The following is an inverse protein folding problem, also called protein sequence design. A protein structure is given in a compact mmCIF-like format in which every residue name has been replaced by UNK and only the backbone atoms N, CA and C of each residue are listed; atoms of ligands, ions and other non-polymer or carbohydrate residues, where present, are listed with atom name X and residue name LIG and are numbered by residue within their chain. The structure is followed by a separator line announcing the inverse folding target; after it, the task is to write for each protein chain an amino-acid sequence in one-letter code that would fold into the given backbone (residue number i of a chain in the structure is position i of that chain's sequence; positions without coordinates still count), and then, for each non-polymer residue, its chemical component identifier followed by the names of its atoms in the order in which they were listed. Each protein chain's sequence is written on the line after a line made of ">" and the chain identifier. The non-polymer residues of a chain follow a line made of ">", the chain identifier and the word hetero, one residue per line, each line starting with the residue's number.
data_IF_463346763855
#
_entry.id   IF_463346763855
#
_cell.length_a   1.000
_cell.length_b   1.000
_cell.length_c   1.000
_cell.angle_alpha   90.00
_cell.angle_beta   90.00
_cell.angle_gamma   90.00
#
_symmetry.space_group_name_H-M   'P 1'
#
loop_
_entity.id
_entity.type
_entity.pdbx_description
1 polymer ?
#
# COMPACT_ATOMS: atom_id res chain seq x y z
N UNK A 1 -27.79 -47.28 75.66
CA UNK A 1 -27.32 -46.22 74.41
C UNK A 1 -28.21 -45.22 75.30
N UNK A 2 -26.62 -44.26 75.37
CA UNK A 2 -27.14 -43.07 76.03
C UNK A 2 -27.41 -41.74 74.64
N UNK A 3 -29.02 -41.38 74.57
CA UNK A 3 -28.51 -40.14 73.81
C UNK A 3 -29.13 -38.79 74.76
N UNK A 4 -27.56 -37.97 74.69
CA UNK A 4 -28.11 -36.71 75.37
C UNK A 4 -27.87 -35.99 74.37
N UNK A 5 -29.20 -35.20 74.51
CA UNK A 5 -29.35 -34.05 73.88
C UNK A 5 -28.11 -32.85 74.60
N UNK A 6 -27.60 -31.97 73.29
CA UNK A 6 -26.64 -30.79 73.16
C UNK A 6 -27.41 -29.93 74.19
N UNK A 7 -26.20 -29.29 75.49
CA UNK A 7 -26.92 -28.32 76.87
C UNK A 7 -27.20 -27.12 75.58
N UNK A 8 -27.91 -25.84 76.29
CA UNK A 8 -28.39 -24.65 75.24
C UNK A 8 -27.27 -23.80 75.62
N UNK A 9 -25.97 -24.32 75.76
CA UNK A 9 -24.64 -23.30 75.98
C UNK A 9 -23.67 -23.33 75.09
N UNK A 10 -24.08 -25.04 74.63
CA UNK A 10 -23.21 -25.46 73.29
C UNK A 10 -23.55 -24.66 72.53
N UNK A 11 -25.17 -24.98 71.75
CA UNK A 11 -25.74 -24.12 70.80
C UNK A 11 -25.38 -22.67 70.48
N UNK A 12 -25.86 -21.87 71.59
CA UNK A 12 -25.21 -20.71 71.63
C UNK A 12 -24.34 -19.98 71.03
N UNK A 13 -22.86 -21.29 71.63
CA UNK A 13 -21.23 -21.00 71.25
C UNK A 13 -21.17 -21.15 69.88
N UNK A 14 -22.03 -22.29 69.29
CA UNK A 14 -21.50 -22.81 67.79
C UNK A 14 -22.56 -21.14 66.78
N UNK A 15 -23.66 -20.90 67.20
CA UNK A 15 -24.30 -20.15 66.69
C UNK A 15 -23.22 -18.44 66.66
N UNK A 16 -22.50 -18.39 67.76
CA UNK A 16 -21.65 -16.88 67.91
C UNK A 16 -20.01 -17.06 67.12
N UNK A 17 -19.52 -18.24 66.67
CA UNK A 17 -18.58 -18.49 65.99
C UNK A 17 -19.05 -18.93 64.40
N UNK A 18 -20.08 -19.08 64.27
CA UNK A 18 -20.47 -19.05 62.76
C UNK A 18 -20.73 -17.82 62.53
N UNK A 19 -21.23 -16.62 63.51
CA UNK A 19 -21.67 -15.43 62.87
C UNK A 19 -20.01 -14.62 62.88
N UNK A 20 -19.42 -14.89 64.02
CA UNK A 20 -18.09 -14.51 63.79
C UNK A 20 -17.12 -14.75 62.19
N UNK A 21 -17.32 -16.20 61.80
CA UNK A 21 -16.76 -16.42 60.83
C UNK A 21 -17.04 -15.81 59.51
N UNK A 22 -18.56 -15.47 59.43
CA UNK A 22 -19.59 -14.96 57.98
C UNK A 22 -19.18 -13.86 58.11
N UNK A 23 -18.94 -12.56 59.47
CA UNK A 23 -18.46 -11.37 59.26
C UNK A 23 -17.06 -11.30 59.02
N UNK A 24 -15.52 -12.74 59.52
CA UNK A 24 -14.64 -12.41 58.94
C UNK A 24 -14.51 -12.75 57.90
N UNK A 25 -15.26 -13.06 56.91
CA UNK A 25 -15.11 -13.46 55.30
C UNK A 25 -15.90 -12.29 54.78
N UNK A 26 -16.68 -12.01 55.33
CA UNK A 26 -17.21 -10.48 54.38
C UNK A 26 -16.23 -9.62 54.64
N UNK A 27 -15.79 -9.32 55.88
CA UNK A 27 -14.58 -8.25 55.35
C UNK A 27 -12.97 -8.34 54.94
N UNK A 28 -12.80 -9.75 54.76
CA UNK A 28 -11.76 -10.17 53.61
C UNK A 28 -12.28 -10.19 52.54
N UNK A 29 -13.41 -10.24 52.05
CA UNK A 29 -14.67 -9.78 50.56
C UNK A 29 -14.61 -8.35 50.41
N UNK A 30 -14.57 -7.99 50.94
CA UNK A 30 -14.34 -5.97 50.98
C UNK A 30 -13.31 -5.67 50.69
N UNK A 31 -12.43 -6.05 51.69
CA UNK A 31 -11.07 -5.52 51.20
C UNK A 31 -9.72 -5.95 49.94
N UNK A 32 -10.58 -7.38 49.98
CA UNK A 32 -10.05 -7.83 48.28
C UNK A 32 -10.25 -6.63 47.49
N UNK A 33 -11.40 -5.89 47.35
CA UNK A 33 -11.61 -5.14 46.49
C UNK A 33 -11.03 -4.00 46.46
N UNK A 34 -10.06 -4.06 45.40
CA UNK A 34 -9.02 -2.70 45.66
C UNK A 34 -9.14 -2.05 44.19
N UNK A 35 -10.02 -2.41 43.44
CA UNK A 35 -10.40 -1.13 42.35
C UNK A 35 -11.75 -0.16 42.83
N UNK A 36 -12.06 -0.54 44.17
CA UNK A 36 -13.30 0.26 44.44
C UNK A 36 -13.11 0.99 45.79
N UNK A 37 -13.30 2.16 46.26
CA UNK A 37 -13.65 2.22 47.68
C UNK A 37 -14.38 2.56 48.39
N UNK A 38 -14.81 1.00 49.13
CA UNK A 38 -16.10 0.88 49.26
C UNK A 38 -15.86 1.03 51.17
N UNK A 39 -17.06 1.71 51.53
CA UNK A 39 -17.12 2.54 53.11
C UNK A 39 -18.35 2.32 53.35
N UNK A 40 -18.68 2.83 54.48
CA UNK A 40 -20.49 3.19 55.09
C UNK A 40 -20.28 4.32 56.05
N UNK A 41 -21.15 4.97 55.76
CA UNK A 41 -21.52 6.09 56.67
C UNK A 41 -22.60 5.81 57.43
N UNK A 42 -22.27 6.48 58.63
CA UNK A 42 -23.33 6.67 59.43
C UNK A 42 -24.53 7.67 58.86
N UNK A 43 -25.62 7.80 59.29
CA UNK A 43 -26.93 9.13 59.28
C UNK A 43 -26.50 10.30 58.58
N UNK A 44 -26.04 10.75 59.38
CA UNK A 44 -24.99 11.99 59.65
C UNK A 44 -23.81 12.37 58.22
N UNK A 45 -23.19 11.10 57.68
CA UNK A 45 -22.00 11.22 57.11
C UNK A 45 -20.96 10.72 57.66
N UNK A 46 -20.87 10.69 58.80
CA UNK A 46 -19.49 10.08 59.45
C UNK A 46 -19.01 8.92 59.03
N UNK A 47 -17.87 8.31 58.75
CA UNK A 47 -17.51 7.34 58.02
C UNK A 47 -17.21 6.27 59.34
N UNK A 48 -17.91 5.01 58.60
CA UNK A 48 -17.74 4.00 60.03
C UNK A 48 -16.64 2.97 59.60
N UNK A 49 -16.55 2.56 57.88
CA UNK A 49 -15.75 1.33 57.68
C UNK A 49 -14.85 1.88 56.83
N UNK A 50 -13.89 0.98 56.25
CA UNK A 50 -12.81 1.38 55.34
C UNK A 50 -12.27 0.59 55.05
N UNK A 51 -12.20 0.27 53.72
CA UNK A 51 -11.31 -0.87 52.99
C UNK A 51 -10.00 -0.92 52.17
N UNK A 52 -9.72 -1.39 52.00
CA UNK A 52 -7.85 -1.28 51.31
C UNK A 52 -8.18 -0.77 50.04
N UNK A 53 -9.38 -1.00 49.15
CA UNK A 53 -9.46 0.07 47.87
C UNK A 53 -9.43 1.64 48.16
N UNK A 54 -10.53 2.04 49.44
CA UNK A 54 -10.70 3.32 49.87
C UNK A 54 -9.21 3.98 50.18
N UNK A 55 -8.39 3.25 51.07
CA UNK A 55 -7.33 3.57 51.07
C UNK A 55 -6.53 3.70 49.73
N UNK A 56 -5.74 3.50 49.16
CA UNK A 56 -5.41 3.22 47.74
C UNK A 56 -5.74 4.13 46.94
N UNK A 57 -7.14 4.28 46.44
CA UNK A 57 -7.68 5.60 46.21
C UNK A 57 -7.29 6.97 46.46
N UNK A 58 -8.21 7.17 48.04
CA UNK A 58 -7.94 8.12 48.22
C UNK A 58 -7.03 8.91 49.26
N UNK A 59 -6.03 7.66 49.69
CA UNK A 59 -5.02 8.23 50.36
C UNK A 59 -5.08 8.14 51.85
N UNK A 60 -6.05 7.89 52.39
CA UNK A 60 -6.33 7.89 54.19
C UNK A 60 -6.04 6.57 54.54
N UNK A 61 -5.59 6.58 55.78
CA UNK A 61 -5.92 5.02 56.58
C UNK A 61 -6.85 5.26 57.42
N UNK A 62 -7.21 3.93 57.75
CA UNK A 62 -8.44 3.73 58.68
C UNK A 62 -8.70 4.51 59.86
N UNK A 63 -7.73 4.66 60.41
CA UNK A 63 -7.33 5.53 61.90
C UNK A 63 -7.64 6.87 61.56
N UNK A 64 -6.99 7.57 60.15
CA UNK A 64 -6.55 8.89 60.19
C UNK A 64 -8.76 9.42 59.67
N UNK A 65 -9.30 8.65 59.02
CA UNK A 65 -10.69 9.16 58.37
C UNK A 65 -11.81 8.19 59.05
N UNK A 66 -11.65 7.15 59.80
CA UNK A 66 -12.99 7.41 60.37
C UNK A 66 -13.51 7.69 61.22
N UNK A 67 -14.59 8.57 61.51
CA UNK A 67 -15.23 9.15 62.36
C UNK A 67 -14.88 10.51 61.64
N UNK A 68 -14.27 10.98 60.96
CA UNK A 68 -14.38 12.06 59.85
C UNK A 68 -15.51 11.83 58.87
N UNK A 69 -16.36 13.28 58.80
CA UNK A 69 -17.35 13.40 57.60
C UNK A 69 -16.62 13.59 56.58
N UNK A 70 -17.68 12.68 55.74
CA UNK A 70 -17.20 12.75 54.42
C UNK A 70 -17.23 13.80 53.26
N UNK A 71 -17.53 14.69 53.86
CA UNK A 71 -17.59 16.05 53.01
C UNK A 71 -15.70 16.39 52.29
N UNK A 72 -15.15 15.81 53.42
CA UNK A 72 -13.31 15.49 53.03
C UNK A 72 -12.68 15.38 51.69
N UNK A 73 -13.63 14.66 50.88
CA UNK A 73 -13.41 14.05 49.46
C UNK A 73 -14.18 15.10 48.68
N UNK A 74 -14.68 15.55 48.70
CA UNK A 74 -15.12 17.01 47.62
C UNK A 74 -14.47 18.46 47.45
N UNK A 75 -14.23 18.71 46.35
CA UNK A 75 -13.44 20.15 45.94
C UNK A 75 -14.18 21.26 46.65
N UNK A 76 -14.12 22.45 46.91
CA UNK A 76 -14.38 23.58 47.49
C UNK A 76 -15.90 24.33 47.00
N UNK A 77 -15.84 23.97 45.84
CA UNK A 77 -17.13 24.47 45.11
C UNK A 77 -18.21 23.41 45.70
N UNK A 78 -18.28 22.19 45.69
CA UNK A 78 -19.21 21.28 45.88
C UNK A 78 -19.48 21.66 47.15
N UNK A 79 -18.34 21.64 48.74
CA UNK A 79 -18.93 22.26 49.91
C UNK A 79 -20.03 23.35 49.84
N UNK A 80 -19.43 24.36 48.98
CA UNK A 80 -20.21 25.74 48.72
C UNK A 80 -21.52 25.63 48.46
N UNK A 81 -22.15 24.78 47.61
CA UNK A 81 -23.00 24.27 47.17
C UNK A 81 -24.07 22.99 47.82
N UNK A 82 -23.18 22.83 49.00
CA UNK A 82 -23.59 21.88 49.67
C UNK A 82 -24.12 20.06 48.92
N UNK A 83 -23.74 20.03 48.09
CA UNK A 83 -23.37 19.10 47.30
C UNK A 83 -23.51 17.87 47.93
N UNK A 84 -22.50 17.25 48.91
CA UNK A 84 -22.25 16.10 50.00
C UNK A 84 -23.88 15.67 51.19
N UNK A 85 -24.51 16.43 50.72
CA UNK A 85 -25.48 16.78 52.30
C UNK A 85 -26.88 16.05 50.95
N UNK A 86 -26.80 16.65 49.99
CA UNK A 86 -28.00 16.84 48.80
C UNK A 86 -27.72 14.99 48.75
N UNK A 87 -26.72 14.49 48.10
CA UNK A 87 -26.19 13.11 47.40
C UNK A 87 -26.75 12.63 48.70
N UNK A 88 -26.76 12.45 50.32
CA UNK A 88 -27.26 11.37 51.00
C UNK A 88 -28.23 12.02 51.29
N UNK A 89 -29.36 13.26 51.24
CA UNK A 89 -30.30 13.18 50.94
C UNK A 89 -31.26 12.15 50.13
N UNK A 90 -31.46 12.18 48.94
CA UNK A 90 -31.17 11.74 47.52
C UNK A 90 -30.80 10.22 47.74
N UNK A 91 -30.30 9.61 48.46
CA UNK A 91 -29.69 8.35 48.46
C UNK A 91 -31.20 7.47 49.80
N UNK A 92 -31.08 8.66 50.83
CA UNK A 92 -32.25 8.46 51.05
C UNK A 92 -33.21 8.67 51.27
N UNK A 93 -33.86 9.10 50.14
CA UNK A 93 -34.76 9.10 49.45
C UNK A 93 -35.21 8.20 48.60
N UNK A 94 -34.35 7.93 47.66
CA UNK A 94 -34.49 6.66 46.25
C UNK A 94 -34.24 5.76 46.91
N UNK A 95 -33.68 5.34 48.20
CA UNK A 95 -32.86 4.42 48.51
C UNK A 95 -31.58 4.10 47.54
N UNK A 96 -30.84 4.63 46.02
CA UNK A 96 -30.06 4.95 45.68
C UNK A 96 -29.85 6.45 44.98
N UNK A 97 -28.14 6.34 45.10
CA UNK A 97 -28.25 7.76 44.38
C UNK A 97 -26.94 7.50 44.03
N UNK A 98 -26.66 7.83 41.91
CA UNK A 98 -24.93 7.97 41.37
C UNK A 98 -24.97 9.35 41.14
N UNK A 99 -23.59 9.54 40.89
CA UNK A 99 -23.07 10.59 40.51
C UNK A 99 -21.88 10.25 40.00
N UNK A 100 -20.83 11.04 39.15
CA UNK A 100 -20.14 10.92 38.33
C UNK A 100 -19.17 12.60 38.50
N UNK A 101 -17.97 12.90 38.99
CA UNK A 101 -17.53 14.21 39.36
C UNK A 101 -15.95 13.95 39.97
N UNK A 102 -15.42 15.29 40.32
CA UNK A 102 -14.23 14.92 40.92
C UNK A 102 -14.18 15.06 42.18
N UNK A 103 -13.42 14.21 42.79
CA UNK A 103 -13.19 14.10 44.23
C UNK A 103 -11.65 14.30 44.79
N UNK A 104 -11.87 14.63 45.89
CA UNK A 104 -10.05 15.29 46.26
C UNK A 104 -9.65 13.79 47.36
N UNK A 105 -7.92 13.82 46.87
CA UNK A 105 -7.50 12.70 48.20
C UNK A 105 -6.85 12.93 49.21
N UNK A 106 -6.61 13.04 49.81
CA UNK A 106 -5.48 13.13 50.92
C UNK A 106 -4.22 13.94 50.55
N UNK A 107 -3.51 13.93 49.79
CA UNK A 107 -2.76 14.90 49.33
C UNK A 107 -3.33 16.03 48.66
N UNK A 108 -4.06 16.52 48.30
CA UNK A 108 -4.87 16.99 47.93
C UNK A 108 -5.37 17.52 46.42
N UNK A 109 -4.49 16.12 45.63
CA UNK A 109 -5.11 15.96 44.28
C UNK A 109 -6.14 15.39 43.88
N UNK A 110 -6.65 15.90 42.59
CA UNK A 110 -8.07 15.62 42.54
C UNK A 110 -8.46 14.50 41.42
N UNK A 111 -9.46 13.58 41.63
CA UNK A 111 -9.40 12.44 40.61
C UNK A 111 -10.61 12.72 40.24
N UNK A 112 -11.33 11.75 39.05
CA UNK A 112 -12.28 12.00 38.64
C UNK A 112 -12.63 10.38 39.42
N UNK A 113 -14.27 10.49 39.73
CA UNK A 113 -14.72 9.33 40.31
C UNK A 113 -16.20 8.92 39.73
N UNK A 114 -16.29 7.77 39.79
CA UNK A 114 -17.72 7.53 40.10
C UNK A 114 -18.30 6.78 41.26
N UNK A 115 -19.49 7.54 41.78
CA UNK A 115 -20.14 7.02 42.91
C UNK A 115 -20.85 6.93 42.80
N UNK A 116 -21.19 5.89 43.83
CA UNK A 116 -22.83 5.34 44.40
C UNK A 116 -23.27 5.27 45.69
N UNK A 117 -23.78 5.40 46.26
CA UNK A 117 -24.77 5.91 47.59
C UNK A 117 -25.74 5.09 47.73
N UNK A 118 -25.30 3.97 48.36
CA UNK A 118 -27.40 3.23 48.72
C UNK A 118 -27.26 3.49 50.75
N UNK A 119 -28.74 3.69 50.36
CA UNK A 119 -29.57 4.05 51.82
C UNK A 119 -29.37 2.59 52.32
N UNK A 120 -28.59 2.08 53.57
CA UNK A 120 -28.60 0.63 54.26
C UNK A 120 -30.10 0.88 55.74
N UNK A 121 -30.96 0.24 55.09
CA UNK A 121 -32.22 0.07 56.43
C UNK A 121 -31.65 -1.02 57.38
N UNK A 122 -32.17 -1.12 58.55
CA UNK A 122 -32.96 -2.08 58.98
C UNK A 122 -34.23 -2.37 59.00
N UNK A 123 -33.99 -3.90 59.39
CA UNK A 123 -35.40 -4.58 59.76
C UNK A 123 -36.64 -3.58 59.60
N UNK A 124 -36.89 -2.65 60.70
CA UNK A 124 -37.78 -2.20 61.22
C UNK A 124 -37.93 -0.97 59.84
N UNK A 125 -36.88 -0.87 59.17
CA UNK A 125 -37.19 0.20 58.23
C UNK A 125 -36.93 1.36 58.36
N UNK A 126 -35.66 1.46 59.83
CA UNK A 126 -34.75 3.15 60.15
C UNK A 126 -33.68 2.91 59.55
N UNK A 127 -33.38 3.97 59.19
CA UNK A 127 -32.03 4.57 58.33
C UNK A 127 -31.20 3.78 59.21
N UNK A 128 -29.85 2.94 58.99
CA UNK A 128 -28.57 2.66 59.48
C UNK A 128 -27.70 3.58 59.29
N UNK A 129 -27.64 3.47 58.03
CA UNK A 129 -26.73 4.73 57.35
C UNK A 129 -26.44 3.99 55.68
N UNK A 130 -25.51 4.82 54.82
CA UNK A 130 -24.89 4.52 53.37
C UNK A 130 -23.90 3.93 53.45
N UNK A 131 -23.83 2.51 52.29
CA UNK A 131 -22.96 2.43 51.95
C UNK A 131 -22.59 3.13 50.48
N UNK A 132 -20.98 3.40 50.65
CA UNK A 132 -20.50 4.26 49.76
C UNK A 132 -19.37 3.63 48.69
N UNK A 133 -19.52 3.58 47.30
CA UNK A 133 -19.21 2.89 46.46
C UNK A 133 -18.76 4.02 45.62
N UNK A 134 -16.95 4.07 45.44
CA UNK A 134 -16.34 4.99 44.66
C UNK A 134 -15.35 4.03 43.96
N UNK A 135 -15.52 4.83 42.55
CA UNK A 135 -14.66 4.08 41.32
C UNK A 135 -13.31 5.54 40.98
N UNK A 136 -12.46 5.18 41.13
CA UNK A 136 -11.11 6.28 40.17
C UNK A 136 -11.73 5.83 38.63
N UNK A 137 -11.89 7.01 38.15
CA UNK A 137 -12.18 6.78 36.06
C UNK A 137 -10.84 7.72 35.39
N UNK A 138 -10.15 8.30 36.18
CA UNK A 138 -9.04 9.56 35.92
C UNK A 138 -8.20 8.60 34.15
N UNK A 139 -7.58 7.23 34.69
CA UNK A 139 -6.97 6.11 33.84
C UNK A 139 -7.97 6.19 32.42
N UNK A 140 -8.92 6.06 33.10
CA UNK A 140 -9.97 5.21 31.79
C UNK A 140 -10.16 6.83 31.14
N UNK A 141 -10.65 7.74 31.52
CA UNK A 141 -11.37 9.05 30.81
C UNK A 141 -9.95 9.86 30.46
N UNK A 142 -8.41 9.86 30.51
CA UNK A 142 -7.47 9.99 29.75
C UNK A 142 -6.80 8.86 28.97
N UNK A 143 -7.10 7.83 28.97
CA UNK A 143 -7.06 6.81 28.11
C UNK A 143 -7.95 7.26 26.51
N UNK A 144 -9.75 7.52 27.17
CA UNK A 144 -10.25 7.76 25.78
C UNK A 144 -9.97 9.31 25.27
N UNK A 145 -9.17 9.86 25.93
CA UNK A 145 -9.22 11.02 25.63
C UNK A 145 -7.94 11.34 24.68
N UNK A 146 -7.38 10.39 24.68
CA UNK A 146 -5.83 9.98 24.20
C UNK A 146 -6.21 9.10 22.73
N UNK A 147 -6.80 8.31 22.73
CA UNK A 147 -7.52 7.47 21.64
C UNK A 147 -8.48 8.29 20.71
N UNK A 148 -9.27 9.22 21.44
CA UNK A 148 -9.79 10.39 20.33
C UNK A 148 -9.11 11.09 20.12
N UNK A 149 -7.60 11.74 20.28
CA UNK A 149 -6.67 12.78 19.43
C UNK A 149 -6.08 12.05 18.67
N UNK A 150 -5.90 10.67 18.81
CA UNK A 150 -4.75 9.77 17.97
C UNK A 150 -5.64 9.41 17.02
N UNK A 151 -7.02 9.15 17.15
CA UNK A 151 -8.03 8.91 15.59
C UNK A 151 -8.17 10.12 14.93
N UNK A 152 -8.52 11.46 15.41
CA UNK A 152 -8.56 12.69 14.51
C UNK A 152 -7.46 12.90 14.36
N UNK A 153 -6.13 12.91 14.49
CA UNK A 153 -4.84 12.50 13.82
C UNK A 153 -4.74 11.65 12.39
N UNK A 154 -4.59 10.58 13.01
CA UNK A 154 -4.93 9.25 12.00
C UNK A 154 -5.81 9.61 10.71
N UNK A 155 -7.17 10.25 10.89
CA UNK A 155 -8.08 10.42 9.98
C UNK A 155 -7.25 11.61 8.77
N UNK A 156 -6.89 12.14 9.34
CA UNK A 156 -6.47 13.87 8.42
C UNK A 156 -5.33 13.14 8.07
N UNK A 157 -4.30 12.31 8.62
CA UNK A 157 -2.96 11.56 8.03
C UNK A 157 -3.50 10.87 6.55
N UNK A 158 -4.59 9.88 6.59
CA UNK A 158 -5.47 9.29 5.72
C UNK A 158 -5.71 9.94 4.97
N UNK A 159 -6.77 10.74 4.76
CA UNK A 159 -7.06 12.13 3.83
C UNK A 159 -5.35 12.55 2.68
N UNK A 160 -4.65 13.06 3.20
CA UNK A 160 -3.45 13.80 2.34
C UNK A 160 -2.48 13.17 2.17
N UNK A 161 -2.55 11.22 2.32
CA UNK A 161 -2.69 10.21 1.80
C UNK A 161 -3.02 10.12 -0.08
N UNK A 162 -4.49 9.96 0.93
CA UNK A 162 -5.50 9.97 -0.66
C UNK A 162 -4.86 11.25 -1.38
N UNK A 163 -5.01 12.42 -0.92
CA UNK A 163 -5.14 12.89 -1.83
C UNK A 163 -3.48 13.25 -2.56
N UNK A 164 -2.78 13.27 -1.75
CA UNK A 164 -0.87 13.12 -2.33
C UNK A 164 -1.34 11.65 -3.43
N UNK A 165 -2.06 10.66 -3.23
CA UNK A 165 -2.24 9.40 -3.92
C UNK A 165 -2.67 9.94 -5.82
N UNK A 166 -3.63 10.52 -5.35
CA UNK A 166 -4.83 10.88 -6.24
C UNK A 166 -3.78 11.59 -7.05
N UNK A 167 -3.25 12.83 -6.88
CA UNK A 167 -2.06 13.45 -7.73
C UNK A 167 -0.90 12.80 -8.46
N UNK A 168 -0.12 11.93 -7.75
CA UNK A 168 0.55 10.86 -8.31
C UNK A 168 -0.34 10.28 -9.25
N UNK A 169 -1.01 9.74 -9.40
CA UNK A 169 -2.11 8.62 -10.32
C UNK A 169 -2.03 9.75 -11.26
N UNK A 170 -2.53 10.76 -11.29
CA UNK A 170 -3.19 12.16 -12.53
C UNK A 170 -1.63 12.01 -13.16
N UNK A 171 -0.79 12.36 -12.14
CA UNK A 171 0.29 12.77 -12.88
C UNK A 171 0.96 11.76 -13.54
N UNK A 172 1.05 10.35 -13.52
CA UNK A 172 1.55 9.48 -13.81
C UNK A 172 0.49 9.46 -15.14
N UNK A 173 -0.77 9.28 -15.26
CA UNK A 173 -1.23 9.51 -16.37
C UNK A 173 -1.09 10.63 -17.68
N UNK A 174 -0.58 11.63 -17.13
CA UNK A 174 0.10 12.66 -18.15
C UNK A 174 1.32 12.36 -18.91
N UNK A 175 1.98 11.75 -18.01
CA UNK A 175 3.53 11.52 -18.44
C UNK A 175 3.29 10.45 -19.62
N UNK A 176 2.25 9.62 -19.43
CA UNK A 176 2.41 8.05 -19.66
C UNK A 176 1.76 8.92 -21.39
N UNK A 177 0.36 9.39 -21.17
CA UNK A 177 0.34 10.35 -22.69
C UNK A 177 1.20 11.28 -23.38
N UNK A 178 1.81 11.68 -22.42
CA UNK A 178 2.81 12.85 -23.31
C UNK A 178 3.89 11.93 -23.24
N UNK A 179 4.29 10.88 -22.73
CA UNK A 179 5.72 9.46 -23.35
C UNK A 179 4.98 9.11 -24.91
N UNK A 180 3.93 8.62 -25.41
CA UNK A 180 2.99 7.93 -26.44
C UNK A 180 3.15 9.27 -27.35
N UNK A 181 2.81 10.18 -27.34
CA UNK A 181 2.69 11.01 -28.10
C UNK A 181 4.23 11.72 -28.70
N UNK A 182 5.35 11.93 -28.00
CA UNK A 182 6.70 12.13 -28.18
C UNK A 182 7.26 10.63 -29.42
N UNK A 183 6.68 9.67 -29.02
CA UNK A 183 6.99 8.55 -29.50
C UNK A 183 6.38 8.36 -30.95
N UNK A 184 5.34 8.58 -31.09
CA UNK A 184 4.72 8.84 -32.12
C UNK A 184 5.28 9.98 -33.18
N UNK A 185 5.21 10.82 -32.75
CA UNK A 185 5.94 12.28 -33.50
C UNK A 185 7.66 11.92 -33.77
N UNK A 186 8.36 10.77 -32.97
CA UNK A 186 9.45 10.59 -33.19
C UNK A 186 9.35 9.46 -34.81
N UNK A 187 8.10 8.69 -34.69
CA UNK A 187 7.96 7.70 -35.56
C UNK A 187 7.63 8.70 -36.92
N UNK A 188 7.10 9.21 -37.14
CA UNK A 188 6.47 10.11 -37.76
C UNK A 188 7.90 11.11 -38.32
N UNK A 189 8.81 11.64 -37.45
CA UNK A 189 9.83 12.46 -38.13
C UNK A 189 10.87 11.47 -38.80
N UNK A 190 11.04 10.41 -38.12
CA UNK A 190 12.23 8.88 -39.05
C UNK A 190 11.20 8.66 -40.20
N UNK A 191 9.62 9.14 -40.34
CA UNK A 191 9.26 8.42 -41.75
C UNK A 191 9.44 9.83 -42.80
N UNK A 192 9.42 10.60 -42.52
CA UNK A 192 9.71 11.97 -42.84
C UNK A 192 11.13 11.98 -43.81
N UNK A 193 12.08 11.78 -42.84
CA UNK A 193 13.49 11.47 -42.68
C UNK A 193 13.97 10.87 -43.89
N UNK A 194 13.32 9.81 -43.96
CA UNK A 194 13.34 8.31 -44.44
C UNK A 194 13.15 8.56 -46.04
N UNK A 195 12.01 9.31 -46.13
CA UNK A 195 11.42 9.65 -47.42
C UNK A 195 12.65 10.68 -48.03
N UNK A 196 13.18 11.50 -47.73
CA UNK A 196 13.73 12.94 -47.74
C UNK A 196 15.02 12.21 -48.22
N UNK A 197 15.67 10.95 -47.61
CA UNK A 197 17.00 10.58 -48.13
C UNK A 197 16.27 9.82 -48.99
N UNK A 198 15.67 8.81 -49.52
CA UNK A 198 15.27 7.96 -50.47
C UNK A 198 14.62 8.90 -51.71
N UNK A 199 14.06 9.39 -51.68
CA UNK A 199 13.25 10.36 -52.82
C UNK A 199 14.03 11.01 -53.48
N UNK A 200 14.62 12.36 -52.57
CA UNK A 200 15.59 13.51 -53.24
C UNK A 200 17.25 13.01 -53.01
N UNK A 201 17.53 12.93 -51.93
CA UNK A 201 19.14 12.78 -52.27
C UNK A 201 19.57 11.75 -52.90
N UNK A 202 19.04 10.35 -52.68
CA UNK A 202 18.91 8.82 -53.47
C UNK A 202 18.97 9.35 -55.14
N UNK A 203 17.99 9.88 -55.39
CA UNK A 203 18.02 10.36 -56.50
C UNK A 203 18.60 10.99 -57.42
N UNK A 204 18.92 12.00 -56.74
CA UNK A 204 20.15 13.26 -57.33
C UNK A 204 21.62 12.75 -57.51
N UNK A 205 22.06 11.94 -56.30
CA UNK A 205 23.01 11.18 -56.65
C UNK A 205 22.70 10.14 -57.86
N UNK A 206 21.92 9.20 -57.92
CA UNK A 206 21.62 8.94 -59.28
C UNK A 206 21.85 9.16 -60.48
N UNK A 207 21.08 10.26 -60.42
CA UNK A 207 21.06 11.19 -61.59
C UNK A 207 22.49 11.68 -61.90
N UNK A 208 23.58 11.73 -61.15
CA UNK A 208 25.11 12.43 -61.16
C UNK A 208 25.55 11.42 -61.60
N UNK A 209 25.23 10.05 -60.72
CA UNK A 209 26.29 8.79 -61.23
C UNK A 209 25.72 8.33 -62.52
N UNK A 210 24.71 8.49 -63.59
CA UNK A 210 24.30 8.37 -64.75
C UNK A 210 25.47 9.31 -65.59
N UNK A 211 25.11 10.49 -64.92
CA UNK A 211 25.71 11.58 -65.69
C UNK A 211 27.47 11.20 -66.29
N UNK A 212 28.15 10.54 -65.02
CA UNK A 212 28.96 10.38 -65.05
C UNK A 212 29.63 9.06 -66.22
N UNK A 213 28.96 8.32 -65.53
CA UNK A 213 28.73 7.07 -66.34
C UNK A 213 28.88 6.99 -67.93
N UNK A 214 28.03 8.28 -68.50
CA UNK A 214 27.83 8.18 -69.60
C UNK A 214 29.17 8.85 -69.72
N UNK A 215 29.44 10.00 -69.15
CA UNK A 215 30.95 10.84 -70.06
C UNK A 215 31.86 9.61 -70.12
N UNK A 216 32.33 8.87 -69.41
CA UNK A 216 33.35 8.00 -69.41
C UNK A 216 34.42 8.37 -68.59
N UNK A 217 34.41 9.29 -67.69
CA UNK A 217 35.34 10.20 -67.36
C UNK A 217 35.61 9.18 -65.88
N UNK A 218 35.66 8.92 -65.27
CA UNK A 218 36.23 8.49 -64.00
C UNK A 218 35.29 7.60 -63.12
N UNK A 219 35.79 6.15 -63.40
CA UNK A 219 35.60 4.72 -62.80
C UNK A 219 35.32 5.46 -60.92
N UNK A 220 36.62 5.76 -60.59
CA UNK A 220 36.80 5.93 -59.12
C UNK A 220 35.38 6.65 -58.21
N UNK A 221 35.40 7.87 -59.16
CA UNK A 221 33.90 8.85 -58.89
C UNK A 221 32.52 7.71 -59.12
N UNK A 222 32.18 6.90 -60.05
CA UNK A 222 30.89 6.78 -60.32
C UNK A 222 31.31 5.25 -58.85
N UNK A 223 31.99 4.67 -58.65
CA UNK A 223 32.33 3.40 -57.66
C UNK A 223 32.02 4.09 -56.26
N UNK A 224 32.29 5.32 -55.91
CA UNK A 224 32.61 6.16 -55.15
C UNK A 224 30.56 6.40 -54.67
N UNK A 225 30.28 7.38 -55.79
CA UNK A 225 28.69 7.04 -55.83
C UNK A 225 27.84 6.23 -55.54
N UNK A 226 28.13 5.18 -55.83
CA UNK A 226 27.63 3.99 -55.68
C UNK A 226 27.94 3.23 -53.89
N UNK A 227 28.89 3.81 -53.44
CA UNK A 227 29.12 3.72 -52.30
C UNK A 227 28.09 4.66 -51.12
N UNK A 228 28.22 5.63 -51.97
CA UNK A 228 27.26 6.60 -51.04
C UNK A 228 25.70 6.35 -51.16
N UNK A 229 25.58 6.06 -52.27
CA UNK A 229 23.86 5.37 -52.66
C UNK A 229 23.44 4.29 -51.91
N UNK A 230 24.23 3.59 -51.52
CA UNK A 230 24.68 2.30 -50.64
C UNK A 230 24.02 2.95 -49.52
N UNK A 231 24.79 3.53 -48.67
CA UNK A 231 25.23 3.92 -47.76
C UNK A 231 23.53 4.91 -47.24
N UNK A 232 22.89 5.78 -48.05
CA UNK A 232 21.75 7.09 -47.85
C UNK A 232 20.73 5.78 -48.06
N UNK A 233 20.65 3.83 -49.11
CA UNK A 233 19.54 3.15 -48.79
C UNK A 233 19.60 2.78 -47.64
N UNK A 234 20.72 2.44 -46.44
CA UNK A 234 20.84 1.17 -45.85
C UNK A 234 20.31 2.56 -44.82
N UNK A 235 21.16 4.15 -44.74
CA UNK A 235 20.58 4.95 -43.50
C UNK A 235 19.05 5.32 -43.78
N UNK A 236 17.88 5.60 -44.41
CA UNK A 236 16.83 5.15 -44.67
C UNK A 236 16.00 4.12 -44.49
N UNK A 237 16.24 3.02 -44.82
CA UNK A 237 16.02 2.03 -44.31
C UNK A 237 15.81 1.36 -42.58
N UNK A 238 17.00 1.71 -42.05
CA UNK A 238 17.25 1.92 -40.83
C UNK A 238 16.24 2.98 -39.92
N UNK A 239 16.12 3.87 -40.12
CA UNK A 239 15.41 5.23 -39.86
C UNK A 239 13.21 4.67 -40.28
N UNK A 240 12.83 4.08 -41.49
CA UNK A 240 11.80 3.88 -41.69
C UNK A 240 12.26 2.91 -43.03
N UNK A 241 11.69 1.14 -42.47
CA UNK A 241 11.94 0.40 -43.45
C UNK A 241 10.84 0.98 -44.97
N UNK A 242 11.25 1.36 -46.06
CA UNK A 242 10.05 1.62 -46.86
C UNK A 242 9.48 0.12 -47.50
N UNK A 243 9.87 -1.17 -47.57
CA UNK A 243 9.80 -2.62 -47.41
C UNK A 243 8.59 -2.63 -46.52
N UNK A 244 8.11 -2.27 -45.56
CA UNK A 244 7.35 -2.37 -44.10
C UNK A 244 5.85 -2.11 -44.86
N UNK A 245 6.30 -0.52 -45.20
CA UNK A 245 5.15 -0.64 -46.53
C UNK A 245 4.26 -1.21 -47.58
N UNK A 246 5.73 -1.70 -48.54
CA UNK A 246 5.27 -1.89 -49.92
C UNK A 246 5.32 -3.72 -49.83
N UNK A 247 5.96 -4.19 -49.06
CA UNK A 247 6.37 -6.18 -49.07
C UNK A 247 6.09 -6.37 -47.45
N UNK A 248 5.34 -5.57 -47.08
CA UNK A 248 5.13 -5.80 -45.19
C UNK A 248 6.43 -6.08 -44.15
N UNK A 249 5.83 -6.71 -43.13
CA UNK A 249 6.81 -7.11 -42.04
C UNK A 249 7.56 -8.07 -42.44
N UNK A 250 7.16 -9.30 -43.00
CA UNK A 250 8.60 -10.47 -43.00
C UNK A 250 9.53 -9.83 -43.89
N UNK A 251 9.16 -9.16 -45.30
CA UNK A 251 9.94 -8.96 -46.05
C UNK A 251 11.30 -7.76 -45.34
N UNK A 252 10.11 -7.15 -44.48
CA UNK A 252 11.32 -6.07 -43.85
C UNK A 252 12.33 -6.69 -42.67
N UNK A 253 11.73 -7.53 -42.25
CA UNK A 253 12.48 -7.80 -40.96
C UNK A 253 13.64 -9.08 -42.13
N UNK A 254 13.59 -9.50 -42.86
CA UNK A 254 14.08 -10.05 -43.82
C UNK A 254 15.73 -9.51 -43.77
N UNK A 255 15.26 -7.92 -44.64
CA UNK A 255 16.23 -7.18 -45.14
C UNK A 255 16.59 -7.04 -43.50
N UNK A 256 16.44 -6.52 -42.75
CA UNK A 256 17.02 -5.49 -41.59
C UNK A 256 17.97 -6.66 -40.61
N UNK A 257 17.50 -8.03 -40.33
CA UNK A 257 18.47 -9.41 -40.25
C UNK A 257 19.51 -9.44 -40.98
N UNK A 258 19.53 -9.55 -41.75
CA UNK A 258 20.49 -10.10 -42.99
C UNK A 258 21.89 -8.62 -43.06
N UNK A 259 21.10 -7.47 -43.34
CA UNK A 259 21.97 -6.46 -43.08
C UNK A 259 22.39 -6.11 -42.00
N UNK A 260 22.36 -6.76 -40.99
CA UNK A 260 22.96 -6.45 -39.14
C UNK A 260 24.10 -7.59 -39.38
N UNK A 261 23.57 -8.98 -39.66
CA UNK A 261 24.60 -9.71 -39.85
C UNK A 261 25.36 -9.31 -40.64
N UNK A 262 25.64 -9.05 -41.87
CA UNK A 262 26.69 -8.62 -43.09
C UNK A 262 27.28 -7.54 -42.03
N UNK A 263 26.95 -6.25 -41.48
CA UNK A 263 27.59 -5.43 -40.41
C UNK A 263 28.15 -6.08 -39.05
N UNK A 264 27.82 -7.31 -38.81
CA UNK A 264 28.46 -7.69 -37.59
C UNK A 264 28.50 -9.33 -37.14
N UNK A 265 29.29 -9.94 -36.73
CA UNK A 265 29.42 -11.28 -36.28
C UNK A 265 28.51 -12.22 -35.83
N UNK A 266 26.95 -11.15 -35.89
CA UNK A 266 25.82 -12.15 -34.85
C UNK A 266 25.55 -12.30 -35.83
N UNK A 267 25.23 -13.46 -35.31
CA UNK A 267 24.71 -14.82 -36.34
C UNK A 267 22.93 -14.85 -35.96
N UNK A 268 22.10 -14.33 -37.05
CA UNK A 268 20.04 -14.01 -36.25
C UNK A 268 19.35 -15.49 -37.21
N UNK A 269 18.65 -15.79 -36.13
CA UNK A 269 17.88 -16.85 -36.52
C UNK A 269 16.40 -16.27 -36.39
N UNK A 270 15.90 -15.88 -37.51
CA UNK A 270 14.31 -15.35 -37.64
C UNK A 270 13.93 -16.47 -38.22
N UNK A 271 12.45 -16.90 -36.87
CA UNK A 271 11.12 -17.45 -37.53
C UNK A 271 9.78 -16.93 -37.62
N UNK A 272 8.96 -17.42 -37.93
CA UNK A 272 7.55 -16.73 -38.27
C UNK A 272 6.67 -18.13 -38.08
N UNK A 273 5.17 -17.92 -37.31
CA UNK A 273 4.68 -18.50 -36.42
C UNK A 273 2.88 -18.12 -36.57
N UNK A 274 1.94 -18.68 -37.48
CA UNK A 274 2.47 -19.39 -38.37
C UNK A 274 3.14 -18.49 -39.80
N UNK A 275 3.69 -19.24 -40.89
CA UNK A 275 4.60 -19.01 -42.00
C UNK A 275 3.78 -17.16 -42.45
N UNK A 276 2.62 -17.31 -42.14
CA UNK A 276 2.00 -15.79 -42.76
C UNK A 276 0.96 -15.04 -42.16
N UNK A 277 1.24 -14.19 -41.18
CA UNK A 277 0.48 -13.46 -40.98
C UNK A 277 -0.46 -12.29 -41.93
N UNK A 278 -1.56 -12.50 -42.61
CA UNK A 278 -2.18 -11.67 -43.21
C UNK A 278 -3.02 -11.34 -42.40
N UNK A 279 -2.76 -9.70 -43.08
CA UNK A 279 -3.96 -8.55 -42.25
C UNK A 279 -4.08 -7.95 -40.92
N UNK A 280 -2.63 -7.84 -40.76
CA UNK A 280 -1.93 -7.59 -39.52
C UNK A 280 -2.11 -5.84 -39.37
N UNK A 281 -2.58 -5.32 -38.64
CA UNK A 281 -2.61 -3.40 -39.16
C UNK A 281 -1.34 -2.74 -39.11
N UNK A 282 -0.77 -1.76 -39.85
CA UNK A 282 0.44 -1.14 -40.33
C UNK A 282 1.23 -0.79 -38.74
N UNK A 283 0.22 -0.04 -37.63
CA UNK A 283 0.28 0.14 -36.90
C UNK A 283 1.69 -1.36 -36.16
N UNK A 284 0.52 -2.12 -35.35
CA UNK A 284 1.33 -3.65 -35.06
C UNK A 284 2.91 -3.73 -35.53
N UNK A 285 2.70 -3.83 -37.29
CA UNK A 285 3.67 -4.45 -38.08
C UNK A 285 4.92 -3.33 -37.78
N UNK A 286 4.85 -1.88 -37.72
CA UNK A 286 5.42 -1.02 -37.25
C UNK A 286 6.01 -1.22 -35.48
N UNK A 287 5.31 -1.30 -34.61
CA UNK A 287 5.72 -1.40 -33.27
C UNK A 287 6.59 -3.37 -32.97
N UNK A 288 6.28 -3.99 -33.76
CA UNK A 288 7.12 -5.67 -34.29
C UNK A 288 8.54 -4.81 -34.43
N UNK A 289 8.24 -4.32 -35.63
CA UNK A 289 9.85 -3.87 -36.51
C UNK A 289 10.50 -3.31 -35.40
N UNK A 290 9.55 -1.94 -34.42
CA UNK A 290 10.65 -1.11 -33.61
C UNK A 290 10.98 -2.36 -32.42
N UNK A 291 10.31 -2.68 -32.21
CA UNK A 291 10.18 -4.05 -30.93
C UNK A 291 12.03 -5.04 -31.25
N UNK A 292 11.85 -5.40 -32.60
CA UNK A 292 12.89 -6.07 -32.94
C UNK A 292 13.92 -5.75 -32.89
N UNK A 293 14.21 -4.39 -33.61
CA UNK A 293 15.56 -4.09 -34.35
C UNK A 293 15.87 -2.93 -32.68
N UNK A 294 15.17 -2.59 -31.78
CA UNK A 294 15.62 -1.86 -30.28
C UNK A 294 16.30 -2.87 -29.52
N UNK A 295 15.62 -4.01 -29.85
CA UNK A 295 15.98 -5.67 -28.54
C UNK A 295 17.51 -6.58 -29.69
N UNK A 296 17.69 -6.53 -30.86
CA UNK A 296 18.48 -6.85 -31.35
C UNK A 296 19.68 -5.43 -31.03
N UNK A 297 19.51 -4.09 -31.28
CA UNK A 297 20.76 -3.34 -31.02
C UNK A 297 21.02 -3.46 -29.70
N UNK A 298 20.29 -3.63 -28.91
CA UNK A 298 20.74 -3.96 -27.14
C UNK A 298 21.77 -5.30 -26.94
N UNK A 299 21.21 -7.17 -27.82
CA UNK A 299 22.02 -7.30 -28.18
C UNK A 299 23.47 -7.08 -28.85
N UNK A 300 23.45 -6.51 -29.56
CA UNK A 300 24.66 -6.26 -30.29
C UNK A 300 25.71 -5.56 -29.31
N UNK A 301 25.16 -4.22 -28.63
CA UNK A 301 25.94 -3.63 -27.56
C UNK A 301 26.08 -4.20 -26.47
N UNK A 302 25.49 -4.93 -25.80
CA UNK A 302 25.34 -5.14 -24.84
C UNK A 302 25.38 -6.41 -24.23
N UNK A 303 25.23 -7.55 -25.21
CA UNK A 303 24.87 -8.46 -24.59
C UNK A 303 26.45 -9.80 -24.65
N UNK A 304 27.39 -9.36 -25.37
CA UNK A 304 28.23 -9.92 -26.18
C UNK A 304 28.11 -11.39 -26.23
N UNK A 305 26.90 -11.47 -27.18
CA UNK A 305 26.13 -12.62 -27.94
C UNK A 305 26.83 -12.92 -29.75
N UNK A 306 27.26 -13.91 -29.74
CA UNK A 306 27.58 -14.09 -30.98
C UNK A 306 26.45 -14.16 -31.58
N UNK A 307 25.35 -14.99 -31.30
CA UNK A 307 23.57 -15.33 -32.21
C UNK A 307 23.04 -14.61 -30.92
N UNK A 308 21.81 -14.98 -31.67
CA UNK A 308 20.14 -14.19 -31.42
C UNK A 308 19.09 -15.25 -32.33
N UNK A 309 18.19 -15.18 -31.88
CA UNK A 309 16.63 -15.99 -32.10
C UNK A 309 15.58 -14.97 -32.33
N UNK A 310 14.82 -14.65 -33.23
CA UNK A 310 13.86 -13.76 -33.44
C UNK A 310 12.55 -15.20 -33.80
N UNK A 311 11.52 -15.12 -32.80
CA UNK A 311 10.46 -15.87 -33.06
C UNK A 311 9.35 -14.69 -32.98
N UNK A 312 8.34 -14.76 -34.25
CA UNK A 312 7.28 -13.97 -34.28
C UNK A 312 6.07 -15.10 -34.50
N UNK A 313 5.33 -15.26 -33.14
CA UNK A 313 4.23 -16.24 -32.91
C UNK A 313 2.56 -15.83 -33.31
N UNK A 314 1.66 -15.92 -34.45
CA UNK A 314 0.76 -15.63 -34.38
C UNK A 314 -0.31 -16.58 -33.99
N UNK A 315 -1.55 -15.61 -32.98
CA UNK A 315 -2.00 -16.50 -31.83
C UNK A 315 -3.46 -15.94 -32.65
N UNK A 316 -4.52 -16.99 -32.43
CA UNK A 316 -6.16 -16.18 -32.64
C UNK A 316 -6.36 -14.93 -31.60
N UNK A 317 -5.61 -14.40 -30.89
CA UNK A 317 -6.32 -12.90 -30.28
C UNK A 317 -4.74 -11.97 -30.14
N UNK A 318 -3.68 -12.32 -30.36
CA UNK A 318 -2.65 -11.86 -30.16
C UNK A 318 -1.70 -12.07 -31.07
N UNK A 319 -0.49 -11.51 -31.35
CA UNK A 319 1.03 -11.71 -31.25
C UNK A 319 1.71 -11.64 -30.29
N UNK A 320 2.58 -13.03 -30.29
CA UNK A 320 4.47 -12.89 -29.32
C UNK A 320 5.11 -12.67 -29.99
N UNK A 321 5.70 -11.41 -29.74
CA UNK A 321 7.26 -11.25 -30.45
C UNK A 321 8.76 -12.12 -29.46
N UNK A 322 9.46 -12.91 -30.09
CA UNK A 322 10.38 -12.77 -28.51
C UNK A 322 11.41 -13.00 -29.26
N UNK A 323 12.74 -12.32 -28.80
CA UNK A 323 14.34 -11.59 -28.80
C UNK A 323 14.84 -12.72 -27.83
N UNK A 324 15.59 -13.37 -28.13
CA UNK A 324 16.34 -14.32 -27.35
C UNK A 324 17.66 -13.79 -27.64
N UNK A 325 18.89 -13.71 -27.03
CA UNK A 325 20.15 -13.85 -27.25
C UNK A 325 20.86 -14.65 -26.24
N UNK A 326 22.32 -15.27 -26.75
CA UNK A 326 22.86 -16.41 -25.35
C UNK A 326 23.99 -15.76 -25.32
N UNK A 327 24.45 -14.23 -24.87
CA UNK A 327 24.96 -13.72 -24.25
C UNK A 327 25.13 -13.91 -22.54
N UNK A 328 25.66 -12.49 -21.83
CA UNK A 328 25.89 -12.76 -20.75
C UNK A 328 24.80 -12.80 -19.80
N UNK A 329 23.39 -12.40 -20.54
CA UNK A 329 22.47 -11.80 -19.58
C UNK A 329 22.06 -10.74 -18.89
N UNK A 330 20.97 -9.61 -18.69
CA UNK A 330 20.57 -8.93 -18.04
C UNK A 330 21.26 -8.83 -16.59
N UNK A 331 21.55 -8.02 -16.02
CA UNK A 331 21.66 -7.67 -14.56
C UNK A 331 20.32 -8.28 -13.86
N UNK A 332 20.75 -8.79 -12.58
CA UNK A 332 19.50 -9.34 -11.63
C UNK A 332 18.28 -8.32 -11.68
N UNK A 333 19.75 -6.70 -11.07
CA UNK A 333 19.05 -5.58 -10.72
C UNK A 333 17.70 -5.15 -11.82
N UNK A 334 18.23 -4.99 -13.06
CA UNK A 334 17.05 -4.95 -13.79
C UNK A 334 16.34 -5.43 -15.15
N UNK A 335 16.70 -6.76 -14.56
CA UNK A 335 15.59 -8.51 -14.39
C UNK A 335 14.53 -7.67 -13.33
N UNK A 336 14.36 -7.55 -12.45
CA UNK A 336 13.10 -7.32 -11.30
C UNK A 336 12.67 -5.40 -11.45
N UNK A 337 13.32 -4.87 -12.35
CA UNK A 337 12.77 -3.27 -12.16
C UNK A 337 11.90 -3.12 -12.87
N UNK A 338 10.48 -3.11 -11.87
CA UNK A 338 9.09 -2.89 -12.63
C UNK A 338 9.07 -1.38 -13.01
N UNK A 339 9.81 -0.37 -12.21
CA UNK A 339 9.67 1.08 -12.47
C UNK A 339 10.60 1.37 -13.62
N UNK A 340 10.03 2.43 -14.71
CA UNK A 340 10.34 3.26 -15.67
C UNK A 340 11.58 3.47 -16.13
N UNK A 341 11.69 4.56 -14.69
CA UNK A 341 12.28 5.74 -14.49
C UNK A 341 13.91 5.00 -14.74
N UNK A 342 14.31 3.65 -14.57
CA UNK A 342 15.64 3.26 -14.03
C UNK A 342 15.94 2.10 -15.25
N UNK A 343 15.25 2.21 -16.44
CA UNK A 343 15.24 1.31 -17.41
C UNK A 343 15.71 2.12 -18.62
N UNK A 344 16.86 2.08 -19.50
CA UNK A 344 17.65 2.76 -20.42
C UNK A 344 16.04 3.38 -21.76
N UNK A 345 16.67 4.05 -22.19
CA UNK A 345 15.55 4.67 -23.05
C UNK A 345 15.14 3.93 -23.85
N UNK A 346 15.76 2.67 -24.27
CA UNK A 346 15.38 2.22 -25.38
C UNK A 346 13.74 1.13 -25.40
N UNK A 347 14.78 0.60 -23.61
CA UNK A 347 13.30 -0.74 -22.86
C UNK A 347 12.14 0.09 -22.46
N UNK A 348 12.83 1.57 -22.13
CA UNK A 348 11.47 2.53 -21.59
C UNK A 348 10.35 2.53 -22.99
N UNK A 349 11.11 2.62 -23.98
CA UNK A 349 10.43 3.30 -25.71
C UNK A 349 9.72 1.85 -25.71
N UNK A 350 10.23 0.42 -25.73
CA UNK A 350 9.52 -0.79 -25.91
C UNK A 350 8.58 -0.86 -25.37
N UNK A 351 8.55 -0.66 -24.11
CA UNK A 351 7.31 -1.34 -23.45
C UNK A 351 6.19 -0.01 -23.42
N UNK A 352 6.64 0.91 -23.74
CA UNK A 352 5.22 2.00 -24.12
C UNK A 352 4.88 1.96 -25.18
N UNK A 353 5.68 1.15 -26.64
CA UNK A 353 4.52 0.96 -27.79
C UNK A 353 3.46 -0.17 -27.76
N UNK A 354 4.52 -1.34 -26.95
CA UNK A 354 3.22 -2.07 -26.58
C UNK A 354 2.11 -2.10 -25.81
N UNK A 355 2.43 -1.36 -24.93
CA UNK A 355 1.05 -0.85 -24.04
C UNK A 355 0.27 0.09 -24.76
N UNK A 356 0.62 0.95 -25.56
CA UNK A 356 -0.15 1.78 -26.38
C UNK A 356 -1.25 0.86 -27.16
N UNK A 357 -0.82 -0.43 -27.83
CA UNK A 357 -1.53 -1.15 -27.90
C UNK A 357 -2.40 -2.28 -27.45
N UNK A 358 -1.87 -1.60 -25.44
CA UNK A 358 -2.95 -2.98 -25.14
C UNK A 358 -1.92 -4.07 -24.76
N UNK A 359 -0.89 -3.95 -25.29
CA UNK A 359 -0.08 -5.33 -24.85
C UNK A 359 0.79 -5.26 -23.70
N UNK A 360 1.71 -6.35 -23.37
CA UNK A 360 2.34 -6.24 -22.21
C UNK A 360 4.16 -6.62 -23.05
N UNK A 361 5.19 -6.07 -22.11
CA UNK A 361 6.39 -6.66 -22.86
C UNK A 361 7.30 -6.80 -21.62
N UNK A 362 7.68 -7.98 -21.00
CA UNK A 362 8.61 -8.56 -20.30
C UNK A 362 9.95 -8.78 -21.15
N UNK A 363 11.19 -8.41 -19.92
CA UNK A 363 12.03 -8.90 -19.92
C UNK A 363 12.96 -10.27 -19.00
N UNK A 364 13.28 -10.94 -19.19
CA UNK A 364 13.85 -12.08 -18.13
C UNK A 364 15.08 -12.37 -18.81
N UNK A 365 15.94 -12.89 -18.18
CA UNK A 365 17.22 -13.96 -18.01
C UNK A 365 16.91 -15.03 -18.41
N UNK A 366 17.96 -15.32 -19.31
CA UNK A 366 18.13 -16.20 -19.60
C UNK A 366 19.00 -17.31 -19.19
N UNK A 367 19.80 -18.42 -19.32
CA UNK A 367 20.93 -19.00 -19.11
C UNK A 367 21.43 -19.69 -19.98
N UNK A 368 22.16 -19.52 -21.19
CA UNK A 368 22.95 -17.94 -20.69
C UNK A 368 22.10 -17.50 -21.79
N UNK A 369 22.11 -15.69 -21.60
CA UNK A 369 21.29 -14.57 -22.23
C UNK A 369 20.36 -14.05 -21.27
N UNK A 370 19.39 -13.29 -22.10
CA UNK A 370 18.38 -12.53 -22.24
C UNK A 370 17.34 -12.54 -23.30
N UNK A 371 15.71 -12.84 -22.70
CA UNK A 371 14.64 -13.20 -23.38
C UNK A 371 13.79 -11.73 -23.12
N UNK A 372 13.77 -11.39 -24.71
CA UNK A 372 12.31 -9.52 -24.78
C UNK A 372 11.65 -10.36 -25.31
N UNK A 373 10.17 -10.75 -24.20
CA UNK A 373 8.94 -10.96 -24.66
C UNK A 373 8.42 -10.04 -24.74
N UNK A 374 7.50 -9.67 -26.34
CA UNK A 374 5.95 -8.96 -26.46
C UNK A 374 4.90 -9.38 -26.89
N UNK A 375 3.78 -9.20 -26.31
CA UNK A 375 2.60 -9.50 -26.19
C UNK A 375 1.85 -8.60 -26.98
N UNK A 376 1.16 -8.57 -28.05
CA UNK A 376 0.33 -7.24 -28.69
C UNK A 376 -1.14 -7.78 -28.62
N UNK A 377 -1.93 -7.53 -28.50
CA UNK A 377 -3.49 -8.03 -28.62
C UNK A 377 -3.67 -7.52 -30.06
N UNK A 378 -4.64 -8.87 -30.96
CA UNK A 378 -5.28 -8.71 -32.23
C UNK A 378 -7.14 -7.74 -31.61
N UNK A 379 -6.75 -6.97 -30.92
CA UNK A 379 -8.33 -6.41 -31.12
C UNK A 379 -8.87 -6.43 -32.76
N UNK A 380 -10.42 -7.04 -32.81
CA UNK A 380 -11.41 -7.18 -33.91
C UNK A 380 -11.10 -7.28 -35.08
N UNK A 381 -10.05 -7.94 -35.23
CA UNK A 381 -9.72 -8.97 -36.19
C UNK A 381 -9.98 -9.97 -36.52
N UNK A 382 -11.17 -10.47 -37.00
CA UNK A 382 -11.32 -11.97 -37.68
C UNK A 382 -10.33 -11.95 -39.00
N UNK A 383 -8.79 -11.91 -38.05
CA UNK A 383 -7.25 -11.73 -39.25
C UNK A 383 -7.20 -13.93 -39.30
N UNK A 384 -7.99 -14.57 -39.19
CA UNK A 384 -7.47 -16.27 -38.69
C UNK A 384 -8.63 -17.30 -39.36
N UNK A 385 -9.53 -16.34 -39.61
CA UNK A 385 -10.45 -17.15 -40.30
C UNK A 385 -10.83 -17.67 -41.35
N UNK A 386 -10.04 -17.45 -42.30
CA UNK A 386 -10.00 -17.92 -43.65
C UNK A 386 -8.56 -18.84 -44.23
#
# INVERSE_FOLDING_TARGET
>A
MNNRAPTPIQQASTSADEVAKANLAFRLLVDAVQDYAIFILDPDGYVLTWNTGARAIKGYTREEIVGKHFSVFYPKEALESHWPERELALAEKEGRFRDEGLRVKKDGSTFWASVTITALREADGRLYGFAKVTQDLTARRESDERLQALNRELRTRVQQLDEARRIVELRTMELQKLSGTLLQIQDEERRRIARELHDDLAQHVTALKMDIDASGRDKHISDGMGAILQKIRETSYLLHPPLLDEAGLRAALHWYVDGLMQRSSLQISLAFHPDILPGVPKEIEMTIFRIIQEALANVYRHAQSESARVEIVGQSEQIVVRVRDYGKGISPRIARMESSAQLGVGITGMRERVRQLGGDLSITRAEPGTIVEARIPLMGADIFAR
#
